data_IF_366938913310
#
_entry.id   IF_366938913310
#
_cell.length_a   1.000
_cell.length_b   1.000
_cell.length_c   1.000
_cell.angle_alpha   90.00
_cell.angle_beta   90.00
_cell.angle_gamma   90.00
#
_symmetry.space_group_name_H-M   'P 1'
#
loop_
_entity.id
_entity.type
_entity.pdbx_description
1 polymer ?
#
# COMPACT_ATOMS: atom_id res chain seq x y z
N UNK A 1 14.88 14.15 -1.01
CA UNK A 1 14.88 13.35 0.48
C UNK A 1 15.37 13.88 1.57
N UNK A 2 14.45 13.68 2.68
CA UNK A 2 15.15 14.11 4.02
C UNK A 2 15.69 13.17 4.34
N UNK A 3 17.06 13.69 4.93
CA UNK A 3 18.00 12.57 5.44
C UNK A 3 18.44 13.23 6.67
N UNK A 4 19.04 12.90 7.55
CA UNK A 4 19.27 12.70 9.10
C UNK A 4 18.95 14.11 9.32
N UNK A 5 17.70 15.05 9.19
CA UNK A 5 17.41 16.58 9.74
C UNK A 5 17.68 17.09 8.96
N UNK A 6 18.09 17.17 7.32
CA UNK A 6 17.87 18.00 6.27
C UNK A 6 17.20 17.49 5.02
N UNK A 7 16.90 18.25 4.70
CA UNK A 7 16.35 18.31 2.65
C UNK A 7 17.58 18.01 2.00
N UNK A 8 18.00 17.19 0.75
CA UNK A 8 19.12 17.13 0.65
C UNK A 8 18.48 16.56 -1.05
N UNK A 9 19.04 17.48 -1.93
CA UNK A 9 18.83 16.70 -3.63
C UNK A 9 19.79 15.75 -3.92
N UNK A 10 18.88 15.11 -4.61
CA UNK A 10 19.96 13.64 -5.60
C UNK A 10 19.45 14.17 -7.00
N UNK A 11 20.88 14.16 -7.69
CA UNK A 11 20.82 14.21 -9.25
C UNK A 11 21.53 12.96 -9.61
N UNK A 12 20.64 12.73 -10.58
CA UNK A 12 20.77 11.63 -11.29
C UNK A 12 20.78 11.35 -13.13
N UNK A 13 21.52 10.78 -13.58
CA UNK A 13 21.17 10.40 -15.13
C UNK A 13 19.61 9.67 -15.56
N UNK A 14 19.51 9.10 -16.35
CA UNK A 14 18.68 8.50 -16.51
C UNK A 14 18.60 7.23 -17.28
N UNK A 15 19.82 6.62 -17.23
CA UNK A 15 20.36 5.41 -17.44
C UNK A 15 19.96 4.35 -16.53
N UNK A 16 18.78 3.71 -16.85
CA UNK A 16 18.20 2.77 -15.91
C UNK A 16 18.57 1.46 -16.49
N UNK A 17 18.27 0.29 -15.31
CA UNK A 17 18.92 -1.08 -15.87
C UNK A 17 17.60 -1.74 -16.22
N UNK A 18 17.68 -2.42 -17.66
CA UNK A 18 16.90 -2.94 -18.40
C UNK A 18 17.84 -4.12 -18.44
N UNK A 19 16.71 -5.75 -19.14
CA UNK A 19 16.94 -6.76 -19.13
C UNK A 19 16.06 -6.78 -20.62
N UNK A 20 16.53 -7.23 -21.78
CA UNK A 20 16.00 -7.14 -22.78
C UNK A 20 15.12 -6.47 -23.41
N UNK A 21 15.45 -4.89 -23.19
CA UNK A 21 14.29 -3.74 -23.53
C UNK A 21 13.34 -3.34 -22.38
N UNK A 22 13.01 -3.92 -20.97
CA UNK A 22 12.15 -4.00 -20.33
C UNK A 22 13.19 -2.99 -18.91
N UNK A 23 12.50 -2.32 -17.89
CA UNK A 23 12.93 -2.19 -16.97
C UNK A 23 13.37 -3.85 -15.62
N UNK A 24 14.13 -3.68 -15.03
CA UNK A 24 14.88 -4.86 -13.85
C UNK A 24 14.00 -4.49 -12.73
N UNK A 25 13.80 -3.46 -12.50
CA UNK A 25 13.33 -2.62 -11.11
C UNK A 25 12.21 -2.21 -11.09
N UNK A 26 11.75 -0.93 -10.40
CA UNK A 26 10.60 -0.41 -10.22
C UNK A 26 9.93 -0.01 -11.59
N UNK A 27 9.18 0.02 -12.39
CA UNK A 27 8.38 0.56 -13.13
C UNK A 27 6.54 1.08 -13.36
N UNK A 28 6.08 1.90 -14.44
CA UNK A 28 5.06 2.13 -14.45
C UNK A 28 4.00 0.94 -14.73
N UNK A 29 2.65 1.03 -14.58
CA UNK A 29 1.85 0.44 -15.82
C UNK A 29 1.75 1.10 -17.27
N UNK A 30 2.17 2.10 -17.05
CA UNK A 30 2.27 2.86 -18.03
C UNK A 30 3.27 2.85 -18.89
N UNK A 31 4.02 2.16 -19.82
CA UNK A 31 5.22 2.14 -20.83
C UNK A 31 6.30 3.33 -20.84
N UNK A 32 5.58 4.48 -21.07
CA UNK A 32 6.21 5.74 -21.01
C UNK A 32 6.51 6.27 -20.22
N UNK A 33 6.11 6.16 -18.81
CA UNK A 33 5.77 7.35 -17.44
C UNK A 33 7.33 6.35 -16.62
N UNK A 34 8.27 7.27 -16.61
CA UNK A 34 9.87 6.61 -15.97
C UNK A 34 9.91 7.71 -14.81
N UNK A 35 9.42 8.21 -13.96
CA UNK A 35 9.57 9.08 -12.95
C UNK A 35 9.52 8.15 -11.48
N UNK A 36 8.63 7.41 -11.42
CA UNK A 36 9.00 6.19 -10.43
C UNK A 36 9.68 5.41 -10.51
N UNK A 37 10.77 4.84 -11.51
CA UNK A 37 12.05 4.26 -11.85
C UNK A 37 12.93 5.45 -11.56
N UNK A 38 13.31 6.52 -11.87
CA UNK A 38 13.86 7.38 -11.42
C UNK A 38 13.85 7.74 -10.36
N UNK A 39 13.12 8.21 -9.47
CA UNK A 39 12.86 7.90 -7.89
C UNK A 39 13.43 7.31 -7.24
N UNK A 40 13.37 5.57 -7.44
CA UNK A 40 13.84 4.77 -7.08
C UNK A 40 15.73 4.57 -7.48
N UNK A 41 15.95 5.04 -8.98
CA UNK A 41 17.24 4.85 -8.92
C UNK A 41 17.89 6.21 -8.02
N UNK A 42 17.42 7.19 -7.46
CA UNK A 42 17.77 8.28 -7.06
C UNK A 42 18.22 8.09 -5.12
N UNK A 43 16.81 7.24 -4.70
CA UNK A 43 17.38 6.73 -3.49
C UNK A 43 17.86 5.19 -3.95
N UNK A 44 18.34 4.27 -4.13
CA UNK A 44 19.46 3.65 -4.56
C UNK A 44 20.58 4.25 -4.74
N UNK A 45 20.95 5.19 -5.10
CA UNK A 45 22.22 6.41 -5.48
C UNK A 45 22.13 6.54 -3.83
N UNK A 46 21.35 7.10 -2.87
CA UNK A 46 21.40 7.92 -1.66
C UNK A 46 22.10 6.44 -0.65
N UNK A 47 21.12 5.67 -0.93
CA UNK A 47 21.92 3.76 -0.03
C UNK A 47 23.02 3.68 -0.50
N UNK A 48 23.78 3.49 -1.77
CA UNK A 48 25.22 3.81 -2.31
C UNK A 48 24.75 2.54 -3.05
N UNK A 49 23.64 1.76 -3.32
CA UNK A 49 22.85 0.54 -4.87
C UNK A 49 21.60 0.23 -4.54
N UNK A 50 21.34 -0.56 -5.74
CA UNK A 50 19.92 -1.30 -6.17
C UNK A 50 19.52 -2.06 -4.55
N UNK A 51 20.96 -2.73 -4.92
CA UNK A 51 20.97 -4.18 -3.94
C UNK A 51 20.63 -3.57 -2.39
N UNK A 52 20.98 -2.67 -2.27
CA UNK A 52 21.37 -1.96 -0.33
C UNK A 52 19.77 -1.15 -0.13
N UNK A 53 18.80 -1.54 -1.33
CA UNK A 53 17.33 -1.24 -0.97
C UNK A 53 16.80 -2.69 -0.49
N UNK A 54 17.60 -3.52 -0.54
CA UNK A 54 16.57 -4.98 -0.55
C UNK A 54 16.80 -4.99 0.98
N UNK A 55 15.68 -5.93 1.68
CA UNK A 55 15.27 -5.84 3.58
C UNK A 55 15.26 -4.00 4.03
N UNK A 56 14.70 -3.43 3.85
CA UNK A 56 14.54 -2.15 4.67
C UNK A 56 12.88 -2.29 5.12
N UNK A 57 12.66 -0.99 6.17
CA UNK A 57 11.33 -0.81 6.46
C UNK A 57 10.54 0.15 5.93
N UNK A 58 9.31 0.01 5.92
CA UNK A 58 8.41 1.12 5.45
C UNK A 58 8.87 2.76 6.02
N UNK A 59 8.51 2.58 7.24
CA UNK A 59 9.04 3.68 8.26
C UNK A 59 9.97 4.72 7.95
N UNK A 60 10.97 3.72 7.63
CA UNK A 60 12.11 4.40 7.18
C UNK A 60 12.53 5.19 5.54
N UNK A 61 11.12 4.65 4.97
CA UNK A 61 11.55 5.28 3.48
C UNK A 61 10.07 6.43 4.01
N UNK A 62 9.14 6.36 4.68
CA UNK A 62 8.07 7.46 4.99
C UNK A 62 8.59 8.74 5.67
N UNK A 63 9.71 8.63 6.37
CA UNK A 63 10.52 9.41 7.04
C UNK A 63 11.72 10.08 6.18
N UNK A 64 12.49 9.44 5.04
CA UNK A 64 12.92 10.15 3.84
C UNK A 64 12.26 10.81 3.08
N UNK A 65 10.84 10.38 2.78
CA UNK A 65 10.18 11.26 2.14
C UNK A 65 9.60 12.43 2.35
N UNK A 66 9.26 12.40 4.00
CA UNK A 66 8.39 13.44 4.31
C UNK A 66 9.07 14.30 5.04
N UNK A 67 10.08 14.10 6.16
CA UNK A 67 10.89 14.30 7.12
C UNK A 67 10.14 14.63 8.36
N UNK A 68 8.80 13.60 8.29
CA UNK A 68 7.89 13.21 9.89
C UNK A 68 8.36 12.44 10.13
N UNK A 69 7.60 12.14 11.54
CA UNK A 69 7.60 10.99 12.40
C UNK A 69 6.66 9.75 12.14
N UNK A 70 7.32 8.22 12.05
CA UNK A 70 6.66 7.18 12.11
C UNK A 70 6.21 6.86 13.25
N UNK A 71 5.43 6.20 12.82
CA UNK A 71 4.47 5.58 14.30
C UNK A 71 4.23 3.95 14.15
N UNK A 72 4.45 2.80 14.54
CA UNK A 72 4.20 1.45 14.00
C UNK A 72 3.11 1.05 15.17
N UNK A 73 2.57 0.57 14.73
CA UNK A 73 1.11 -0.27 15.99
C UNK A 73 1.49 -2.12 15.67
N UNK A 74 1.57 -2.83 16.37
CA UNK A 74 1.40 -4.23 16.28
C UNK A 74 0.18 -4.56 16.47
N UNK A 75 -0.03 -5.79 15.77
CA UNK A 75 -1.66 -6.30 15.70
C UNK A 75 -2.37 -6.58 16.86
N UNK A 76 -1.32 -7.19 17.34
CA UNK A 76 -1.81 -8.11 18.96
C UNK A 76 -2.13 -6.74 20.26
N UNK A 77 -1.52 -5.72 19.81
CA UNK A 77 -1.34 -4.82 21.03
C UNK A 77 -2.24 -3.51 20.32
N UNK A 78 -2.98 -3.11 19.78
CA UNK A 78 -3.52 -2.46 18.90
C UNK A 78 -4.29 -1.46 20.41
N UNK A 79 -4.13 -0.08 20.52
CA UNK A 79 -5.45 0.57 20.95
C UNK A 79 -6.59 0.90 20.75
N UNK A 80 -7.60 0.70 21.05
CA UNK A 80 -9.57 0.20 21.30
C UNK A 80 -10.01 1.57 19.44
N UNK A 81 -9.25 2.21 19.58
CA UNK A 81 -9.53 3.31 18.84
C UNK A 81 -8.64 3.63 17.78
N UNK A 82 -7.41 2.22 17.48
CA UNK A 82 -7.01 2.24 16.06
C UNK A 82 -7.34 2.66 14.73
N UNK A 83 -8.84 2.40 14.49
CA UNK A 83 -9.42 2.73 12.80
C UNK A 83 -9.74 4.33 13.32
N UNK A 84 -9.88 4.87 14.23
CA UNK A 84 -9.96 6.32 14.35
C UNK A 84 -8.49 7.30 14.43
N UNK A 85 -7.77 6.20 14.86
CA UNK A 85 -6.20 7.18 14.50
C UNK A 85 -5.80 7.05 12.92
N UNK A 86 -6.26 5.93 12.60
CA UNK A 86 -6.00 5.54 11.04
C UNK A 86 -7.25 6.49 9.78
N UNK A 87 -8.30 6.78 10.56
CA UNK A 87 -8.75 7.75 9.99
C UNK A 87 -8.37 8.97 9.54
N UNK A 88 -7.92 9.41 10.65
CA UNK A 88 -7.39 11.12 11.29
C UNK A 88 -5.79 10.73 10.71
N UNK A 89 -5.11 10.01 10.38
CA UNK A 89 -3.92 9.67 9.29
C UNK A 89 -4.37 10.14 7.98
N UNK A 90 -5.59 9.24 7.65
CA UNK A 90 -5.81 9.58 6.56
C UNK A 90 -6.47 11.01 5.85
N UNK A 91 -7.59 11.72 6.83
CA UNK A 91 -8.08 12.76 6.56
C UNK A 91 -6.89 13.88 6.75
N UNK A 92 -5.41 13.82 6.93
CA UNK A 92 -4.37 14.34 7.28
C UNK A 92 -2.97 14.06 5.89
N UNK A 93 -3.61 13.51 5.19
CA UNK A 93 -2.72 13.12 3.69
C UNK A 93 -1.56 12.31 4.62
N UNK A 94 -1.43 11.43 5.43
CA UNK A 94 -0.25 11.03 6.42
C UNK A 94 -0.27 9.50 5.32
N UNK A 95 0.81 9.16 5.64
CA UNK A 95 1.68 7.90 4.72
C UNK A 95 1.13 7.02 5.47
N UNK A 96 0.39 5.79 5.61
CA UNK A 96 0.11 4.45 6.04
C UNK A 96 0.73 2.98 5.56
N UNK A 97 1.08 2.07 5.58
CA UNK A 97 1.58 0.93 5.17
C UNK A 97 1.49 0.08 5.94
N UNK A 98 0.77 -1.06 6.18
CA UNK A 98 0.89 -2.43 6.97
C UNK A 98 1.56 -3.84 6.02
N UNK A 99 1.85 -4.81 6.82
CA UNK A 99 2.78 -5.80 6.13
C UNK A 99 2.32 -6.94 7.43
N UNK A 100 2.18 -8.11 6.24
CA UNK A 100 2.25 -9.31 7.46
C UNK A 100 3.72 -9.98 8.01
N UNK A 101 3.73 -10.61 9.12
CA UNK A 101 5.03 -11.06 9.32
C UNK A 101 5.79 -12.21 8.44
N UNK A 102 6.74 -12.57 7.95
CA UNK A 102 7.48 -12.82 7.06
C UNK A 102 7.38 -14.23 7.43
N UNK A 103 6.82 -15.35 6.65
CA UNK A 103 6.98 -17.27 6.98
C UNK A 103 8.95 -16.94 6.85
N UNK A 104 8.95 -17.87 8.03
CA UNK A 104 10.42 -17.98 8.19
C UNK A 104 11.36 -18.76 7.30
N UNK A 105 10.51 -19.86 6.51
CA UNK A 105 11.09 -20.81 5.39
C UNK A 105 11.31 -20.25 3.89
N UNK A 106 9.64 -19.23 3.77
CA UNK A 106 9.19 -18.98 2.56
C UNK A 106 9.42 -17.44 2.18
N UNK A 107 10.33 -16.83 1.09
CA UNK A 107 10.43 -15.42 1.19
C UNK A 107 9.12 -15.37 0.04
N UNK A 108 8.46 -14.35 1.15
CA UNK A 108 7.30 -13.88 0.46
C UNK A 108 5.88 -14.82 0.02
N UNK A 109 5.55 -15.51 0.99
CA UNK A 109 5.08 -16.60 1.27
C UNK A 109 3.05 -16.11 1.14
N UNK A 110 2.76 -17.00 -0.07
CA UNK A 110 1.23 -16.20 -0.21
C UNK A 110 0.04 -17.11 0.79
N UNK A 111 -0.77 -15.99 1.30
CA UNK A 111 -1.43 -16.76 2.12
C UNK A 111 -2.73 -17.38 1.12
N UNK A 112 -3.27 -18.76 1.88
CA UNK A 112 -4.70 -18.80 1.24
C UNK A 112 -5.89 -17.67 0.60
N UNK A 113 -5.67 -16.35 1.06
CA UNK A 113 -6.75 -15.30 1.08
C UNK A 113 -5.72 -14.45 -0.31
N UNK A 114 -4.62 -14.47 -0.40
CA UNK A 114 -4.07 -13.99 -1.47
C UNK A 114 -3.26 -12.70 -0.87
N UNK A 115 -3.23 -12.56 -0.11
CA UNK A 115 -2.25 -11.73 0.73
C UNK A 115 -0.66 -12.55 0.58
N UNK A 116 0.54 -11.64 1.17
CA UNK A 116 1.87 -12.08 0.77
C UNK A 116 2.22 -12.05 2.28
N UNK A 117 3.27 -13.10 2.62
CA UNK A 117 3.60 -12.60 4.16
C UNK A 117 5.27 -12.20 3.49
N UNK A 118 5.75 -11.05 4.45
CA UNK A 118 6.61 -10.21 4.69
C UNK A 118 6.70 -9.36 3.22
N UNK A 119 5.71 -9.28 3.31
CA UNK A 119 5.79 -7.81 2.22
C UNK A 119 5.32 -6.70 2.43
N UNK A 120 5.15 -5.78 1.71
CA UNK A 120 4.86 -4.15 2.51
C UNK A 120 3.41 -3.91 1.33
N UNK A 121 1.95 -3.30 2.71
CA UNK A 121 0.99 -2.58 1.19
C UNK A 121 1.24 -1.51 1.78
N UNK A 122 0.95 -0.60 1.07
CA UNK A 122 0.30 0.67 0.85
C UNK A 122 -1.44 0.33 1.46
N UNK A 123 -1.69 1.41 2.41
CA UNK A 123 -3.34 1.84 2.85
C UNK A 123 -3.39 3.21 2.01
N UNK A 124 -4.04 3.13 1.06
CA UNK A 124 -4.63 4.10 0.32
C UNK A 124 -5.83 4.78 0.64
N UNK A 125 -6.84 4.25 1.51
CA UNK A 125 -8.13 4.57 1.58
C UNK A 125 -8.17 4.29 3.10
N UNK A 126 -9.00 4.82 4.19
CA UNK A 126 -9.58 4.75 5.02
C UNK A 126 -11.00 5.17 5.50
N UNK A 127 -12.62 4.48 5.43
CA UNK A 127 -13.53 5.15 5.27
C UNK A 127 -14.54 4.18 6.05
N UNK A 128 -15.55 4.96 6.59
CA UNK A 128 -16.62 4.41 7.06
C UNK A 128 -17.40 4.68 6.05
N UNK A 129 -18.20 3.30 5.38
CA UNK A 129 -19.31 3.19 4.30
C UNK A 129 -20.43 2.50 4.60
N UNK A 130 -21.75 3.68 4.42
CA UNK A 130 -22.79 2.93 4.35
C UNK A 130 -22.57 1.31 3.86
N UNK A 131 -23.69 1.02 4.61
CA UNK A 131 -24.31 -0.41 4.32
C UNK A 131 -25.56 -0.43 4.66
N UNK A 132 -26.72 -1.21 3.83
CA UNK A 132 -28.12 -1.60 3.99
C UNK A 132 -28.05 -3.07 3.49
N UNK A 133 -28.62 -3.95 4.67
CA UNK A 133 -28.68 -5.12 4.56
C UNK A 133 -30.81 -5.29 4.38
N UNK A 134 -31.25 -6.39 4.55
CA UNK A 134 -32.62 -6.24 4.55
C UNK A 134 -32.96 -6.62 5.87
N UNK A 135 -32.23 -6.81 6.58
CA UNK A 135 -32.38 -6.65 8.30
C UNK A 135 -31.47 -5.54 9.02
N UNK A 136 -30.64 -4.70 8.52
CA UNK A 136 -29.95 -4.02 8.89
C UNK A 136 -29.21 -2.81 8.38
N UNK A 137 -29.45 -1.76 8.38
CA UNK A 137 -28.18 -0.21 8.03
C UNK A 137 -27.33 -0.02 8.88
N UNK A 138 -26.57 0.49 8.48
CA UNK A 138 -25.48 0.67 9.47
C UNK A 138 -24.19 1.70 8.79
N UNK A 139 -22.70 1.74 9.46
CA UNK A 139 -21.47 1.73 8.63
C UNK A 139 -20.76 1.09 9.24
N UNK A 140 -20.01 0.45 8.16
CA UNK A 140 -18.98 -0.47 8.41
C UNK A 140 -17.60 -0.27 8.21
N UNK A 141 -16.41 -0.13 9.00
CA UNK A 141 -15.02 0.61 8.58
C UNK A 141 -14.29 -0.35 7.50
N UNK A 142 -13.85 0.26 6.11
CA UNK A 142 -13.39 -0.26 5.54
C UNK A 142 -11.76 0.33 5.14
N UNK A 143 -11.56 -0.56 5.10
CA UNK A 143 -9.82 -0.37 4.45
C UNK A 143 -9.44 -0.54 3.15
N UNK A 144 -8.71 0.40 2.31
CA UNK A 144 -8.17 0.19 1.06
C UNK A 144 -6.66 -0.06 0.90
N UNK A 145 -6.34 -0.92 0.68
CA UNK A 145 -5.04 -1.31 0.21
C UNK A 145 -4.72 -1.70 -0.90
N UNK A 146 -2.95 -1.65 -1.31
CA UNK A 146 -2.51 -1.98 -2.52
C UNK A 146 -1.27 -2.44 -2.05
N UNK A 147 -0.88 -3.22 -3.00
CA UNK A 147 0.02 -4.41 -3.19
C UNK A 147 0.87 -3.55 -4.28
N UNK A 148 2.26 -3.59 -3.70
CA UNK A 148 3.41 -2.70 -4.76
C UNK A 148 3.37 -3.38 -6.43
N UNK A 149 3.33 -4.47 -6.19
CA UNK A 149 3.44 -5.17 -7.30
C UNK A 149 2.37 -4.92 -8.49
N UNK A 150 1.24 -4.76 -8.18
CA UNK A 150 0.11 -4.02 -9.24
C UNK A 150 -0.38 -5.36 -10.00
N UNK A 151 -0.16 -6.39 -9.32
CA UNK A 151 -0.31 -7.66 -10.56
C UNK A 151 -1.47 -7.96 -9.67
N UNK A 152 -2.22 -9.40 -10.20
CA UNK A 152 -3.29 -10.04 -9.49
C UNK A 152 -3.22 -11.07 -8.35
N UNK A 153 -2.00 -10.57 -7.59
CA UNK A 153 -1.69 -10.89 -6.05
C UNK A 153 -2.65 -9.54 -5.02
N UNK A 154 -3.97 -10.23 -4.91
CA UNK A 154 -4.59 -9.37 -4.39
C UNK A 154 -5.60 -9.94 -2.90
N UNK A 155 -5.95 -9.72 -2.18
CA UNK A 155 -7.03 -10.27 -1.09
C UNK A 155 -8.24 -10.67 -2.02
N UNK A 156 -9.07 -11.68 -1.49
CA UNK A 156 -10.01 -12.80 -2.08
C UNK A 156 -11.15 -13.23 -1.42
N UNK A 157 -10.76 -12.80 -0.17
CA UNK A 157 -11.75 -12.51 1.03
C UNK A 157 -13.43 -11.80 0.98
N UNK A 158 -13.80 -11.35 1.90
CA UNK A 158 -14.61 -10.24 1.74
C UNK A 158 -13.99 -9.09 2.02
N UNK A 159 -15.20 -8.66 1.13
CA UNK A 159 -14.84 -6.63 0.18
C UNK A 159 -13.60 -6.68 -1.03
N UNK A 160 -13.22 -8.05 -1.20
CA UNK A 160 -12.64 -7.97 -2.33
C UNK A 160 -13.10 -7.90 -3.45
N UNK A 161 -12.26 -7.78 -4.69
CA UNK A 161 -13.48 -7.16 -6.18
C UNK A 161 -14.12 -7.85 -6.27
N UNK A 162 -14.55 -8.87 -6.66
CA UNK A 162 -15.26 -10.14 -6.69
C UNK A 162 -16.46 -10.21 -5.73
N UNK A 163 -15.98 -10.03 -4.83
CA UNK A 163 -17.05 -10.11 -3.46
C UNK A 163 -18.12 -9.64 -2.98
N UNK A 164 -19.45 -10.57 -3.40
CA UNK A 164 -20.96 -10.45 -3.37
C UNK A 164 -21.36 -9.62 -2.01
N UNK A 165 -20.51 -9.31 -1.15
CA UNK A 165 -21.04 -8.22 -0.42
C UNK A 165 -21.12 -6.49 -0.73
N UNK A 166 -20.00 -6.66 -1.36
CA UNK A 166 -20.68 -4.82 -2.57
C UNK A 166 -22.34 -4.64 -3.06
N UNK A 167 -22.74 -5.76 -3.04
CA UNK A 167 -24.78 -5.99 -3.31
C UNK A 167 -24.77 -5.14 -1.92
N UNK A 168 -24.55 -4.45 -0.93
CA UNK A 168 -25.02 -4.18 0.09
C UNK A 168 -24.66 -2.54 0.36
N UNK A 169 -23.77 -2.24 -0.42
CA UNK A 169 -23.34 -0.92 -0.47
C UNK A 169 -24.29 -0.09 -1.32
N UNK A 170 -24.52 1.28 -1.30
CA UNK A 170 -25.44 1.60 -2.08
C UNK A 170 -24.81 2.26 -3.62
N UNK A 171 -25.44 2.66 -4.40
CA UNK A 171 -24.55 2.90 -5.79
C UNK A 171 -23.97 4.04 -5.87
N UNK A 172 -24.52 5.15 -5.30
CA UNK A 172 -24.20 6.53 -4.66
C UNK A 172 -22.37 6.53 -3.85
N UNK A 173 -23.20 5.64 -2.84
CA UNK A 173 -21.57 5.43 -1.94
C UNK A 173 -20.68 4.78 -2.75
N UNK A 174 -20.88 3.56 -3.65
CA UNK A 174 -19.99 2.83 -4.45
C UNK A 174 -19.60 4.18 -5.54
N UNK A 175 -19.49 5.01 -5.87
CA UNK A 175 -19.67 5.89 -6.84
C UNK A 175 -18.37 7.18 -5.99
N UNK A 176 -18.71 7.38 -5.07
CA UNK A 176 -18.06 8.37 -3.90
C UNK A 176 -16.64 7.63 -3.55
N UNK A 177 -16.65 6.04 -3.58
CA UNK A 177 -15.82 4.94 -2.98
C UNK A 177 -14.21 5.12 -4.52
N UNK A 178 -15.20 4.99 -5.47
CA UNK A 178 -14.26 4.66 -6.94
C UNK A 178 -13.86 3.64 -7.01
N UNK A 179 -14.88 2.72 -6.55
CA UNK A 179 -14.70 1.45 -6.91
C UNK A 179 -13.63 1.06 -8.52
N UNK A 180 -13.19 0.71 -8.50
CA UNK A 180 -12.27 -0.13 -10.07
C UNK A 180 -12.12 -1.75 -9.56
N UNK A 181 -13.07 -2.40 -10.30
CA UNK A 181 -12.56 -3.75 -10.09
C UNK A 181 -12.34 -4.31 -11.28
N UNK A 182 -10.22 -3.49 -11.21
CA UNK A 182 -9.28 -4.17 -12.26
C UNK A 182 -8.44 -4.93 -11.15
N UNK A 183 -7.47 -5.70 -11.85
CA UNK A 183 -6.30 -6.17 -11.54
C UNK A 183 -5.42 -5.15 -11.17
N UNK A 184 -4.95 -4.53 -10.43
CA UNK A 184 -4.55 -3.71 -10.32
C UNK A 184 -3.59 -3.38 -9.45
N UNK A 185 -3.70 -4.63 -8.19
CA UNK A 185 -3.07 -4.96 -7.12
C UNK A 185 -3.89 -4.00 -5.79
N UNK A 186 -4.75 -3.46 -5.99
CA UNK A 186 -5.91 -2.22 -5.13
C UNK A 186 -6.86 -3.12 -4.52
N UNK A 187 -7.31 -3.31 -3.47
CA UNK A 187 -8.07 -4.09 -3.13
C UNK A 187 -9.11 -3.64 -1.37
N UNK A 188 -10.21 -3.96 -0.87
CA UNK A 188 -10.64 -3.64 -0.31
C UNK A 188 -10.85 -4.48 0.90
N UNK A 189 -10.72 -4.08 2.23
CA UNK A 189 -11.06 -5.31 3.76
C UNK A 189 -11.71 -4.45 4.55
N UNK A 190 -12.46 -5.43 5.44
CA UNK A 190 -12.93 -4.62 6.83
C UNK A 190 -11.75 -4.42 7.68
N UNK A 191 -12.02 -3.64 8.32
CA UNK A 191 -10.61 -2.84 9.72
C UNK A 191 -10.84 -4.47 10.18
N UNK A 192 -11.82 -5.49 10.68
CA UNK A 192 -12.18 -6.36 11.64
C UNK A 192 -11.66 -7.64 11.21
#
# INVERSE_FOLDING_TARGET
FWQYGRWVDVVIDDRLPTYNGELMFLHSAENNEFWSALLEKAYAKLHGSYEALKGGTTCEAMEDFTGGVTEMYQMDETPPNLFHILLKAHERNSMMGCSLEPDPNVLEAETPQGLIRGHAYSITRVKYVDIETPNQSGKIPLLRLRNPWGNEAEWNGPWSDGSPEWRFIPDHEKEELGLTFDVDGEFWMSFQ
#
